data_IF_349783921732
#
_entry.id   IF_349783921732
#
_cell.length_a   1.000
_cell.length_b   1.000
_cell.length_c   1.000
_cell.angle_alpha   90.00
_cell.angle_beta   90.00
_cell.angle_gamma   90.00
#
_symmetry.space_group_name_H-M   'P 1'
#
loop_
_entity.id
_entity.type
_entity.pdbx_description
1 polymer ?
#
# COMPACT_ATOMS: atom_id res chain seq x y z
N UNK A 1 13.75 -0.78 -8.63
CA UNK A 1 12.05 -1.12 -8.73
C UNK A 1 11.28 -0.39 -9.88
N UNK A 2 11.99 0.81 -10.99
CA UNK A 2 11.16 1.27 -12.01
C UNK A 2 11.91 0.17 -13.27
N UNK A 3 13.35 -0.16 -12.85
CA UNK A 3 13.95 -1.06 -14.19
C UNK A 3 13.22 -2.11 -14.27
N UNK A 4 13.16 -2.84 -13.20
CA UNK A 4 12.10 -4.46 -13.31
C UNK A 4 11.10 -4.40 -14.21
N UNK A 5 10.02 -3.52 -14.21
CA UNK A 5 9.07 -3.70 -15.28
C UNK A 5 9.53 -2.99 -16.32
N UNK A 6 10.17 -2.08 -16.73
CA UNK A 6 10.57 -2.18 -17.86
C UNK A 6 11.72 -2.67 -18.62
N UNK A 7 11.99 -3.77 -17.95
CA UNK A 7 13.05 -4.92 -18.60
C UNK A 7 11.79 -6.20 -18.71
N UNK A 8 10.91 -5.81 -17.85
CA UNK A 8 9.88 -7.57 -18.37
C UNK A 8 8.84 -7.03 -19.08
N UNK A 9 8.75 -5.34 -19.49
CA UNK A 9 7.21 -4.70 -20.72
C UNK A 9 8.39 -4.61 -22.12
N UNK A 10 9.50 -4.62 -21.82
CA UNK A 10 10.46 -3.66 -23.04
C UNK A 10 10.00 -2.55 -23.59
N UNK A 11 9.85 -1.57 -22.32
CA UNK A 11 9.20 -0.12 -22.75
C UNK A 11 9.16 0.54 -21.40
N UNK A 12 9.66 1.99 -21.95
CA UNK A 12 9.65 2.80 -20.70
C UNK A 12 8.79 2.91 -20.04
N UNK A 13 8.36 3.03 -18.48
CA UNK A 13 7.50 3.02 -17.35
C UNK A 13 7.62 4.09 -17.07
N UNK A 14 6.63 5.26 -17.32
CA UNK A 14 6.88 6.85 -17.33
C UNK A 14 6.10 7.04 -15.95
N UNK A 15 4.99 6.25 -15.50
CA UNK A 15 3.32 6.66 -14.46
C UNK A 15 3.75 5.54 -13.17
N UNK A 16 3.45 5.67 -12.37
CA UNK A 16 2.90 5.36 -11.72
C UNK A 16 2.13 5.56 -10.24
N UNK A 17 1.60 4.35 -9.69
CA UNK A 17 0.67 4.60 -8.37
C UNK A 17 1.22 4.10 -7.07
N UNK A 18 1.53 4.82 -6.42
CA UNK A 18 2.64 4.70 -5.07
C UNK A 18 1.70 4.21 -3.62
N UNK A 19 1.96 3.01 -3.12
CA UNK A 19 1.33 3.15 -2.08
C UNK A 19 2.12 3.47 -0.51
N UNK A 20 1.59 3.89 0.48
CA UNK A 20 1.76 4.56 1.94
C UNK A 20 1.54 3.73 2.71
N UNK A 21 1.83 4.25 4.07
CA UNK A 21 1.13 3.56 5.22
C UNK A 21 0.09 4.27 5.54
N UNK A 22 -1.03 3.56 5.75
CA UNK A 22 -2.34 4.59 6.31
C UNK A 22 -2.49 5.94 7.30
N UNK A 23 -1.34 5.91 7.65
CA UNK A 23 -0.93 6.80 8.94
C UNK A 23 -0.01 7.39 8.54
N UNK A 24 0.32 7.44 7.51
CA UNK A 24 1.14 8.83 6.68
C UNK A 24 0.33 10.45 6.94
N UNK A 25 1.53 11.23 7.19
CA UNK A 25 0.64 12.79 7.33
C UNK A 25 1.07 12.94 5.45
N UNK A 26 0.39 14.08 5.47
CA UNK A 26 0.66 14.81 4.09
C UNK A 26 2.09 15.38 3.97
N UNK A 27 3.00 16.03 4.60
CA UNK A 27 4.36 15.92 4.45
C UNK A 27 5.08 15.11 3.93
N UNK A 28 4.53 13.66 4.49
CA UNK A 28 5.64 12.59 4.52
C UNK A 28 4.62 11.83 2.95
N UNK A 29 3.63 12.15 2.60
CA UNK A 29 2.68 11.65 1.72
C UNK A 29 3.63 12.10 0.13
N UNK A 30 4.03 13.59 0.76
CA UNK A 30 4.42 14.94 -0.54
C UNK A 30 5.60 14.17 -0.16
N UNK A 31 6.81 14.09 0.49
CA UNK A 31 8.07 12.92 0.24
C UNK A 31 7.81 12.01 -0.42
N UNK A 32 7.03 11.00 -0.42
CA UNK A 32 7.07 10.09 -1.15
C UNK A 32 6.66 10.20 -2.77
N UNK A 33 5.65 11.16 -2.82
CA UNK A 33 5.28 11.65 -4.17
C UNK A 33 7.13 12.69 -5.05
N UNK A 34 7.17 13.06 -4.64
CA UNK A 34 8.56 13.79 -4.82
C UNK A 34 9.74 12.90 -5.25
N UNK A 35 9.75 11.63 -4.26
CA UNK A 35 10.87 10.50 -4.58
C UNK A 35 10.47 10.31 -5.59
N UNK A 36 8.99 9.68 -6.24
CA UNK A 36 8.45 9.36 -7.11
C UNK A 36 8.88 9.86 -8.68
N UNK A 37 9.20 11.50 -8.68
CA UNK A 37 9.02 11.77 -9.31
C UNK A 37 10.51 12.24 -9.85
N UNK A 38 11.65 11.86 -8.73
CA UNK A 38 13.13 11.98 -8.82
C UNK A 38 13.53 10.84 -9.49
N UNK A 39 12.75 9.83 -9.34
CA UNK A 39 13.00 8.56 -9.97
C UNK A 39 12.58 8.39 -11.34
N UNK A 40 12.14 9.65 -12.03
CA UNK A 40 11.45 9.64 -13.24
C UNK A 40 10.32 9.01 -13.26
N UNK A 41 9.77 9.25 -12.17
CA UNK A 41 7.94 8.58 -12.90
C UNK A 41 7.37 9.74 -12.44
N UNK A 42 5.79 9.83 -12.82
CA UNK A 42 4.62 10.59 -12.80
C UNK A 42 3.78 9.59 -12.05
N UNK A 43 4.13 10.21 -10.21
CA UNK A 43 3.15 9.48 -9.55
C UNK A 43 1.38 10.32 -9.76
N UNK A 44 0.61 9.49 -10.16
CA UNK A 44 -0.85 9.63 -10.53
C UNK A 44 -1.52 9.77 -9.43
N UNK A 45 -1.58 8.68 -8.61
CA UNK A 45 -1.71 8.34 -7.09
C UNK A 45 -0.82 8.11 -6.09
N UNK A 46 -1.49 8.62 -4.83
CA UNK A 46 -0.72 8.02 -3.74
C UNK A 46 -1.80 6.98 -2.88
N UNK A 47 -1.58 6.17 -2.68
CA UNK A 47 -2.98 5.26 -1.66
C UNK A 47 -2.25 4.19 -0.90
N UNK A 48 -3.18 4.19 0.10
CA UNK A 48 -3.00 3.47 0.98
C UNK A 48 -2.63 2.58 1.34
N UNK A 49 -1.72 1.90 1.59
CA UNK A 49 -1.41 -0.10 1.83
C UNK A 49 -2.65 -0.57 1.88
N UNK A 50 -3.60 -0.71 2.99
CA UNK A 50 -4.48 -1.91 3.57
C UNK A 50 -5.56 -1.13 2.16
N UNK A 51 -5.79 0.20 1.88
CA UNK A 51 -6.44 -0.11 0.61
C UNK A 51 -6.34 -0.65 -0.68
N UNK A 52 -4.72 -0.72 -0.89
CA UNK A 52 -4.45 -1.25 -1.90
C UNK A 52 -4.53 -2.78 -1.85
N UNK A 53 -4.10 -3.58 -0.93
CA UNK A 53 -4.85 -5.00 -0.27
C UNK A 53 -6.15 -4.83 -0.65
N UNK A 54 -6.94 -4.22 0.35
CA UNK A 54 -8.33 -4.61 0.32
C UNK A 54 -8.93 -4.29 -1.53
N UNK A 55 -8.59 -3.63 -2.26
CA UNK A 55 -8.87 -3.26 -3.51
C UNK A 55 -8.71 -4.53 -4.31
N UNK A 56 -7.32 -5.13 -4.37
CA UNK A 56 -6.94 -6.18 -5.01
C UNK A 56 -8.28 -7.41 -4.42
N UNK A 57 -8.20 -7.48 -3.38
CA UNK A 57 -8.98 -8.73 -2.59
C UNK A 57 -10.62 -8.55 -3.15
N UNK A 58 -10.86 -7.27 -3.32
CA UNK A 58 -12.07 -6.97 -4.04
C UNK A 58 -11.93 -7.22 -5.30
N UNK A 59 -10.95 -7.17 -6.17
CA UNK A 59 -11.10 -7.24 -7.95
C UNK A 59 -11.33 -8.91 -7.89
N UNK A 60 -10.84 -9.97 -7.12
CA UNK A 60 -10.79 -11.01 -7.56
C UNK A 60 -12.02 -11.91 -7.28
N UNK A 61 -12.61 -11.31 -5.90
CA UNK A 61 -13.89 -11.76 -5.05
C UNK A 61 -15.13 -10.85 -5.19
N UNK A 62 -16.08 -11.21 -6.44
CA UNK A 62 -17.54 -10.70 -6.65
C UNK A 62 -18.67 -11.58 -5.00
N UNK A 63 -19.00 -10.43 -4.29
CA UNK A 63 -20.42 -10.14 -3.86
C UNK A 63 -20.15 -9.54 -2.00
N UNK A 64 -20.83 -8.53 -2.47
CA UNK A 64 -22.13 -8.21 -0.86
C UNK A 64 -21.22 -7.20 -0.38
N UNK A 65 -21.55 -6.74 0.53
CA UNK A 65 -20.91 -5.72 1.57
C UNK A 65 -20.12 -6.24 2.57
N UNK A 66 -18.99 -6.41 2.64
CA UNK A 66 -18.00 -7.33 3.38
C UNK A 66 -17.44 -5.89 4.67
N UNK A 67 -17.52 -6.78 5.77
CA UNK A 67 -16.03 -6.06 6.61
C UNK A 67 -14.66 -7.05 6.51
N UNK A 68 -13.32 -6.23 6.62
CA UNK A 68 -12.46 -6.91 6.41
C UNK A 68 -11.21 -6.36 7.23
N UNK A 69 -10.64 -7.57 7.40
CA UNK A 69 -9.36 -6.73 8.46
C UNK A 69 -8.06 -7.24 7.65
N UNK A 70 -7.16 -6.32 7.55
CA UNK A 70 -6.07 -6.33 6.90
C UNK A 70 -4.72 -6.23 7.80
N UNK A 71 -4.01 -7.58 7.78
CA UNK A 71 -2.84 -7.84 8.65
C UNK A 71 -1.99 -7.29 7.86
N UNK A 72 -0.96 -6.14 7.63
CA UNK A 72 0.26 -6.15 7.32
C UNK A 72 1.46 -6.45 8.14
N UNK A 73 2.65 -7.39 7.89
CA UNK A 73 3.48 -8.48 8.40
C UNK A 73 4.51 -7.94 7.91
N UNK A 74 5.15 -6.98 8.11
CA UNK A 74 6.12 -6.58 7.12
C UNK A 74 7.86 -6.67 8.10
N UNK A 75 8.92 -6.58 7.51
CA UNK A 75 10.06 -6.96 7.87
C UNK A 75 10.20 -5.51 9.09
N UNK A 76 10.01 -4.57 9.17
CA UNK A 76 9.92 -3.46 9.94
C UNK A 76 9.03 -3.04 10.44
N UNK A 77 7.53 -3.58 9.95
CA UNK A 77 6.69 -2.67 10.20
C UNK A 77 5.25 -3.89 10.42
N UNK A 78 4.33 -3.63 12.04
CA UNK A 78 3.17 -4.48 11.84
C UNK A 78 1.75 -3.01 12.23
N UNK A 79 1.16 -3.54 11.08
CA UNK A 79 0.09 -2.53 10.44
C UNK A 79 -1.54 -3.53 10.52
N UNK A 80 -2.09 -3.00 11.37
CA UNK A 80 -3.93 -3.46 11.34
C UNK A 80 -4.73 -2.46 10.75
N UNK A 81 -5.48 -3.16 9.99
CA UNK A 81 -6.69 -1.88 9.63
C UNK A 81 -7.41 -2.66 9.42
N UNK A 82 -9.29 -2.21 9.66
CA UNK A 82 -10.06 -2.64 9.33
C UNK A 82 -11.11 -1.69 8.78
N UNK A 83 -11.73 -2.23 7.34
CA UNK A 83 -12.08 -1.71 6.23
C UNK A 83 -13.65 -2.39 5.70
N UNK A 84 -14.53 -1.42 5.13
CA UNK A 84 -15.31 -1.58 4.51
C UNK A 84 -15.11 -2.03 3.25
N UNK A 85 -15.73 -2.93 2.29
CA UNK A 85 -15.85 -3.32 0.88
C UNK A 85 -17.16 -2.97 0.88
N UNK A 86 -17.49 -2.29 -0.13
CA UNK A 86 -18.44 -1.98 -0.54
C UNK A 86 -18.42 -2.29 -2.48
N UNK A 87 -19.36 -2.53 -3.35
CA UNK A 87 -19.26 -2.88 -4.34
C UNK A 87 -18.31 -1.51 -5.07
N UNK A 88 -16.72 -1.85 -5.19
CA UNK A 88 -15.55 -1.08 -5.99
C UNK A 88 -15.88 0.17 -5.44
N UNK A 89 -15.82 -0.32 -4.14
CA UNK A 89 -15.45 1.18 -3.26
C UNK A 89 -14.67 0.50 -1.81
N UNK A 90 -13.60 0.64 -1.42
CA UNK A 90 -13.04 0.54 0.26
C UNK A 90 -13.10 2.08 1.03
N UNK A 91 -13.70 1.86 2.16
CA UNK A 91 -13.53 2.74 2.96
C UNK A 91 -12.94 2.22 4.36
N UNK A 92 -12.19 2.92 4.93
CA UNK A 92 -11.08 2.76 6.12
C UNK A 92 -12.24 3.16 7.30
N UNK A 93 -12.53 1.94 8.48
CA UNK A 93 -13.12 1.90 9.35
C UNK A 93 -12.34 2.65 10.58
N UNK A 94 -10.81 2.09 10.38
CA UNK A 94 -10.27 2.20 11.68
C UNK A 94 -8.58 1.76 11.72
N UNK A 95 -7.78 2.19 11.58
CA UNK A 95 -6.29 1.54 11.51
C UNK A 95 -4.99 1.94 12.69
N UNK A 96 -4.53 0.80 13.20
CA UNK A 96 -3.27 1.36 13.90
C UNK A 96 -1.95 0.35 13.73
N UNK A 97 -0.66 1.19 13.89
CA UNK A 97 0.08 0.23 13.83
C UNK A 97 1.58 0.57 14.59
N UNK A 98 2.31 -0.30 14.70
CA UNK A 98 3.58 0.10 15.68
C UNK A 98 4.76 -0.07 15.01
N UNK A 99 5.54 0.65 14.63
CA UNK A 99 7.20 0.09 14.06
C UNK A 99 7.82 -0.33 15.12
N UNK A 100 7.48 -0.76 16.58
CA UNK A 100 8.54 -1.38 17.31
C UNK A 100 8.19 -2.96 17.06
N UNK A 101 7.47 -3.47 16.75
CA UNK A 101 7.22 -5.17 16.72
C UNK A 101 7.30 -5.89 15.41
N UNK A 102 8.55 -6.52 15.09
CA UNK A 102 8.98 -7.12 14.00
C UNK A 102 9.40 -8.17 13.73
N UNK A 103 9.59 -8.90 12.67
CA UNK A 103 10.18 -9.99 12.47
C UNK A 103 11.87 -9.96 12.38
N UNK A 104 12.57 -9.16 12.25
CA UNK A 104 13.81 -8.76 12.54
C UNK A 104 14.30 -9.40 13.85
N UNK A 105 13.59 -9.42 14.67
CA UNK A 105 13.69 -9.77 15.86
C UNK A 105 13.54 -11.38 16.15
N UNK A 106 12.76 -11.92 14.85
CA UNK A 106 12.72 -13.39 15.39
C UNK A 106 13.94 -14.20 14.45
N UNK A 107 14.97 -13.47 13.64
CA UNK A 107 15.73 -14.18 13.24
C UNK A 107 16.82 -14.12 13.95
N UNK A 108 16.78 -13.66 15.61
CA UNK A 108 17.87 -14.01 16.87
C UNK A 108 17.98 -14.72 17.99
N UNK A 109 17.23 -15.89 17.24
CA UNK A 109 17.32 -16.93 18.02
C UNK A 109 17.86 -17.85 16.55
#
# INVERSE_FOLDING_TARGET
>A
MKQTPEDYLGSEVTEAVITVPAYFNDSQRQATKDAGKIAGLEVKRIINEPTAAALAYGMEKQQGDRKIAVYDLGGGTFDISLSRLQMSTVTPVRGSGNQRRHFSRWGRF
#
